data_IF_751978269161
#
_entry.id   IF_751978269161
#
_cell.length_a   1.000
_cell.length_b   1.000
_cell.length_c   1.000
_cell.angle_alpha   90.00
_cell.angle_beta   90.00
_cell.angle_gamma   90.00
#
_symmetry.space_group_name_H-M   'P 1'
#
loop_
_entity.id
_entity.type
_entity.pdbx_description
1 polymer ?
#
# COMPACT_ATOMS: atom_id res chain seq x y z
N UNK A 1 -9.78 42.50 21.72
CA UNK A 1 -10.27 44.25 21.09
C UNK A 1 -9.83 43.31 19.72
N UNK A 2 -10.61 43.61 18.56
CA UNK A 2 -10.63 43.26 17.43
C UNK A 2 -10.08 42.34 16.58
N UNK A 3 -10.62 41.39 16.16
CA UNK A 3 -11.64 41.60 14.90
C UNK A 3 -10.66 41.83 13.62
N UNK A 4 -10.88 40.71 12.81
CA UNK A 4 -10.93 40.06 11.10
C UNK A 4 -11.26 38.87 10.74
N UNK A 5 -12.76 39.24 10.20
CA UNK A 5 -13.42 37.89 9.35
C UNK A 5 -13.60 38.66 7.59
N UNK A 6 -12.91 37.52 7.58
CA UNK A 6 -12.38 37.78 6.01
C UNK A 6 -12.94 36.39 5.04
N UNK A 7 -14.68 36.04 5.10
CA UNK A 7 -15.27 35.25 3.92
C UNK A 7 -15.06 35.53 2.64
N UNK A 8 -14.47 34.91 1.92
CA UNK A 8 -14.65 34.20 0.52
C UNK A 8 -15.28 33.13 -0.08
N UNK A 9 -16.32 33.49 -0.51
CA UNK A 9 -16.74 32.20 -1.45
C UNK A 9 -16.74 32.28 -2.62
N UNK A 10 -16.44 31.20 -3.50
CA UNK A 10 -16.54 31.31 -4.82
C UNK A 10 -16.94 29.95 -5.46
N UNK A 11 -18.06 29.39 -5.38
CA UNK A 11 -19.15 28.53 -5.47
C UNK A 11 -18.80 28.34 -7.10
N UNK A 12 -18.30 27.40 -7.99
CA UNK A 12 -18.57 26.96 -9.38
C UNK A 12 -19.44 25.51 -9.62
N UNK A 13 -20.39 26.09 -10.15
CA UNK A 13 -21.29 24.68 -10.14
C UNK A 13 -20.71 24.24 -11.86
N UNK A 14 -20.70 23.61 -12.20
CA UNK A 14 -20.47 22.28 -13.41
C UNK A 14 -22.07 22.14 -13.71
N UNK A 15 -23.01 22.57 -14.44
CA UNK A 15 -24.12 21.56 -15.15
C UNK A 15 -23.58 21.28 -16.62
N UNK A 16 -23.41 19.94 -16.91
CA UNK A 16 -23.83 19.78 -18.03
C UNK A 16 -24.61 18.38 -18.11
N UNK A 17 -25.66 18.58 -18.93
CA UNK A 17 -26.68 17.45 -19.54
C UNK A 17 -26.29 16.88 -20.60
N UNK A 18 -26.33 15.38 -20.53
CA UNK A 18 -26.19 14.57 -21.96
C UNK A 18 -27.11 13.23 -22.40
N UNK A 19 -28.00 13.48 -23.08
CA UNK A 19 -28.76 12.47 -23.23
C UNK A 19 -27.97 10.75 -23.41
N UNK A 20 -29.19 9.72 -23.25
CA UNK A 20 -29.29 8.67 -23.92
C UNK A 20 -28.94 8.34 -24.83
N UNK A 21 -28.09 7.45 -25.58
CA UNK A 21 -28.65 6.61 -27.12
C UNK A 21 -28.24 5.50 -26.70
N UNK A 22 -29.56 4.59 -26.53
CA UNK A 22 -29.69 3.07 -27.22
C UNK A 22 -29.24 2.41 -28.64
N UNK A 23 -28.80 1.76 -28.71
CA UNK A 23 -28.36 1.42 -29.72
C UNK A 23 -28.33 -0.73 -29.79
N UNK A 24 -29.36 -1.17 -30.31
CA UNK A 24 -29.23 -2.45 -30.18
C UNK A 24 -28.75 -2.95 -31.47
N UNK A 25 -28.72 -4.93 -31.50
CA UNK A 25 -28.79 -5.57 -32.40
C UNK A 25 -27.15 -6.07 -32.79
N UNK A 26 -27.41 -7.47 -33.32
CA UNK A 26 -27.40 -8.91 -33.07
C UNK A 26 -26.43 -9.50 -32.87
N UNK A 27 -26.53 -10.66 -32.42
CA UNK A 27 -25.60 -11.76 -32.59
C UNK A 27 -26.06 -12.77 -32.07
N UNK A 28 -26.75 -13.77 -33.18
CA UNK A 28 -27.53 -15.41 -32.98
C UNK A 28 -26.43 -16.03 -32.22
N UNK A 29 -26.65 -17.16 -31.26
CA UNK A 29 -25.68 -18.13 -30.74
C UNK A 29 -24.86 -19.35 -31.62
N UNK A 30 -24.20 -19.97 -31.10
CA UNK A 30 -24.19 -21.88 -31.16
C UNK A 30 -23.42 -21.63 -30.06
N UNK A 31 -24.33 -23.08 -29.58
CA UNK A 31 -23.82 -23.97 -28.43
C UNK A 31 -23.33 -25.08 -28.82
N UNK A 32 -22.17 -25.07 -28.05
CA UNK A 32 -21.88 -26.60 -28.16
C UNK A 32 -21.30 -27.48 -26.72
N UNK A 33 -21.98 -28.16 -25.99
CA UNK A 33 -21.73 -28.61 -24.92
C UNK A 33 -20.24 -29.72 -24.48
N UNK A 34 -20.02 -29.95 -23.90
CA UNK A 34 -18.66 -30.44 -22.88
C UNK A 34 -18.30 -31.94 -23.22
N UNK A 35 -17.10 -32.32 -23.52
CA UNK A 35 -16.35 -33.84 -22.94
C UNK A 35 -15.06 -33.24 -22.21
N UNK A 36 -14.89 -34.57 -21.06
CA UNK A 36 -14.06 -34.84 -19.78
C UNK A 36 -12.74 -34.89 -20.80
N UNK A 37 -11.57 -35.53 -20.09
CA UNK A 37 -11.48 -36.50 -19.89
C UNK A 37 -9.71 -36.78 -18.83
N UNK A 38 -9.25 -36.93 -17.55
CA UNK A 38 -8.43 -37.72 -16.98
C UNK A 38 -6.94 -36.66 -17.06
N UNK A 39 -6.67 -36.09 -15.96
CA UNK A 39 -5.22 -37.15 -14.85
C UNK A 39 -3.99 -37.10 -15.56
N UNK A 40 -2.56 -36.74 -14.79
CA UNK A 40 -2.22 -37.28 -14.03
C UNK A 40 -1.27 -36.06 -12.98
N UNK A 41 -0.61 -35.85 -12.46
CA UNK A 41 0.12 -35.31 -11.72
C UNK A 41 1.56 -35.59 -11.11
N UNK A 42 2.62 -34.40 -11.42
CA UNK A 42 3.62 -33.96 -10.72
C UNK A 42 5.07 -34.89 -11.20
N UNK A 43 6.14 -33.80 -10.69
CA UNK A 43 6.64 -34.01 -9.96
C UNK A 43 7.12 -32.78 -9.57
N UNK A 44 7.94 -32.18 -7.97
CA UNK A 44 7.95 -31.31 -7.73
C UNK A 44 9.63 -31.26 -7.92
N UNK A 45 10.43 -30.63 -7.74
CA UNK A 45 11.97 -30.27 -7.17
C UNK A 45 11.91 -29.83 -6.09
N UNK A 46 12.24 -30.58 -5.03
CA UNK A 46 12.90 -30.19 -3.72
C UNK A 46 13.98 -29.98 -3.76
N UNK A 47 14.79 -29.42 -2.92
CA UNK A 47 15.81 -29.01 -2.54
C UNK A 47 16.38 -28.52 -1.46
N UNK A 48 16.52 -29.31 -0.50
CA UNK A 48 16.56 -29.15 1.09
C UNK A 48 18.37 -28.77 1.09
N UNK A 49 19.05 -28.05 1.83
CA UNK A 49 20.50 -28.51 2.30
C UNK A 49 21.29 -27.62 1.77
N UNK A 50 22.29 -27.31 2.46
CA UNK A 50 22.71 -26.70 3.89
C UNK A 50 23.82 -25.53 4.30
N UNK A 51 24.18 -25.04 5.31
CA UNK A 51 24.81 -23.96 5.79
C UNK A 51 25.92 -23.83 5.68
N UNK A 52 27.43 -22.46 5.33
CA UNK A 52 27.56 -21.92 6.66
C UNK A 52 27.84 -20.31 6.33
N UNK A 53 27.77 -19.33 7.51
CA UNK A 53 28.81 -19.33 8.29
C UNK A 53 28.09 -18.37 9.33
N UNK A 54 28.16 -18.54 11.22
CA UNK A 54 28.24 -17.57 11.65
C UNK A 54 29.15 -16.18 11.75
N UNK A 55 28.42 -15.20 11.62
CA UNK A 55 28.48 -13.68 12.40
C UNK A 55 28.01 -13.35 13.06
N UNK A 56 28.57 -13.15 14.51
CA UNK A 56 28.36 -12.72 15.42
C UNK A 56 28.10 -10.78 14.98
N UNK A 57 26.84 -10.55 15.46
CA UNK A 57 26.56 -8.97 15.07
C UNK A 57 25.54 -8.71 15.98
N UNK A 58 25.69 -8.06 17.29
CA UNK A 58 25.14 -6.88 18.35
C UNK A 58 23.31 -7.23 18.51
N UNK A 59 22.79 -7.32 18.87
CA UNK A 59 21.35 -7.71 19.28
C UNK A 59 20.43 -6.01 19.38
N UNK A 60 20.13 -5.99 18.18
CA UNK A 60 18.94 -4.97 18.11
C UNK A 60 17.57 -5.72 18.48
N UNK A 61 16.82 -5.34 19.09
CA UNK A 61 15.83 -5.45 19.53
C UNK A 61 14.43 -6.03 18.31
N UNK A 62 14.40 -7.09 18.71
CA UNK A 62 13.08 -8.38 17.29
C UNK A 62 11.71 -7.36 17.63
N UNK A 63 11.99 -6.11 16.41
CA UNK A 63 10.40 -5.70 16.31
C UNK A 63 9.88 -6.92 15.43
N UNK A 64 8.80 -6.68 15.25
CA UNK A 64 7.31 -7.82 14.12
C UNK A 64 8.15 -7.05 13.15
N UNK A 65 8.83 -7.93 12.44
CA UNK A 65 8.84 -7.50 10.80
C UNK A 65 9.33 -8.87 10.16
N UNK A 66 9.08 -8.49 9.31
CA UNK A 66 9.33 -10.91 8.12
C UNK A 66 10.28 -11.30 8.62
N UNK A 67 10.49 -11.49 9.56
CA UNK A 67 11.76 -12.36 10.81
C UNK A 67 13.01 -11.61 10.21
N UNK A 68 13.42 -10.47 9.56
CA UNK A 68 14.95 -10.30 9.11
C UNK A 68 14.94 -9.04 10.14
N UNK A 69 16.04 -8.15 9.23
CA UNK A 69 16.57 -7.29 9.59
C UNK A 69 15.38 -6.15 9.10
N UNK A 70 15.15 -4.80 9.71
CA UNK A 70 14.32 -3.74 9.13
C UNK A 70 15.06 -2.65 9.07
N UNK A 71 14.58 -1.00 8.24
CA UNK A 71 15.28 0.13 7.81
C UNK A 71 14.41 0.79 8.16
N UNK A 72 14.00 1.72 9.37
CA UNK A 72 13.30 2.93 9.71
C UNK A 72 13.37 3.44 8.60
N UNK A 73 12.08 4.12 8.70
CA UNK A 73 11.94 5.05 7.37
C UNK A 73 11.45 6.52 8.26
N UNK A 74 11.32 6.29 9.40
CA UNK A 74 11.21 7.46 10.00
C UNK A 74 9.57 7.65 11.12
N UNK A 75 9.31 8.78 11.31
CA UNK A 75 8.20 8.92 12.41
C UNK A 75 7.59 10.50 11.92
N UNK A 76 6.22 10.69 11.98
CA UNK A 76 5.65 12.08 11.95
C UNK A 76 4.39 11.67 12.46
N UNK A 77 4.18 12.97 12.91
CA UNK A 77 2.63 13.13 13.39
C UNK A 77 1.80 13.56 12.54
N UNK A 78 0.31 13.42 12.56
CA UNK A 78 -0.78 13.22 11.58
C UNK A 78 -1.93 13.36 12.78
N UNK A 79 -2.50 14.80 12.97
CA UNK A 79 -3.76 15.19 13.39
C UNK A 79 -3.65 14.49 15.00
N UNK A 80 -2.53 14.91 15.60
CA UNK A 80 -1.64 14.03 16.93
C UNK A 80 -1.81 12.73 16.95
N UNK A 81 -1.76 12.08 16.10
CA UNK A 81 -1.14 10.40 16.20
C UNK A 81 -0.23 10.61 15.51
N UNK A 82 0.97 10.12 16.33
CA UNK A 82 2.04 9.45 15.87
C UNK A 82 2.21 8.52 14.78
N UNK A 83 2.61 8.17 13.55
CA UNK A 83 2.84 7.38 12.65
C UNK A 83 4.29 7.18 12.50
N UNK A 84 4.76 5.92 12.77
CA UNK A 84 6.07 5.31 12.12
C UNK A 84 5.93 4.50 11.25
N UNK A 85 7.08 4.54 10.49
CA UNK A 85 7.08 3.26 9.37
C UNK A 85 8.50 2.62 9.30
N UNK A 86 8.38 1.40 8.92
CA UNK A 86 9.44 0.37 8.37
C UNK A 86 9.44 0.08 7.47
N UNK A 87 10.27 -0.60 6.44
CA UNK A 87 10.57 -1.67 5.71
C UNK A 87 11.56 -2.49 5.94
N UNK A 88 11.37 -4.01 5.39
CA UNK A 88 12.66 -5.16 5.42
C UNK A 88 14.10 -4.32 4.84
N UNK A 89 14.96 -5.10 5.35
CA UNK A 89 16.11 -4.63 4.88
C UNK A 89 16.34 -5.16 3.16
N UNK A 90 16.80 -4.02 2.04
CA UNK A 90 16.97 -4.89 0.99
C UNK A 90 17.39 -3.85 0.26
N UNK A 91 17.35 -3.35 -1.40
CA UNK A 91 17.13 -2.51 -2.35
C UNK A 91 15.73 -2.51 -2.84
N UNK A 92 15.18 -1.06 -2.81
CA UNK A 92 14.27 -0.69 -3.72
C UNK A 92 14.08 -0.90 -5.34
N UNK A 93 13.35 -2.16 -5.64
CA UNK A 93 13.74 -2.11 -6.87
C UNK A 93 12.56 -1.89 -7.87
N UNK A 94 12.57 -1.40 -9.08
CA UNK A 94 11.41 -1.30 -9.84
C UNK A 94 10.74 -2.50 -10.21
N UNK A 95 9.59 -3.03 -9.70
CA UNK A 95 9.00 -3.72 -10.47
C UNK A 95 8.91 -4.90 -9.69
N UNK A 96 9.65 -4.21 -8.13
CA UNK A 96 9.65 -5.90 -6.90
C UNK A 96 8.56 -5.24 -6.04
N UNK A 97 8.65 -5.85 -4.97
CA UNK A 97 7.72 -5.92 -3.84
C UNK A 97 8.65 -5.04 -2.73
N UNK A 98 8.24 -4.55 -1.49
CA UNK A 98 8.55 -4.10 -0.18
C UNK A 98 7.95 -4.00 0.79
N UNK A 99 7.98 -5.04 1.64
CA UNK A 99 7.34 -5.50 2.45
C UNK A 99 7.51 -3.86 3.55
N UNK A 100 5.99 -3.51 4.27
CA UNK A 100 6.13 -1.87 4.86
C UNK A 100 5.26 -2.37 6.22
N UNK A 101 5.86 -1.84 7.25
CA UNK A 101 5.08 -1.85 8.70
C UNK A 101 4.65 -0.29 9.04
N UNK A 102 3.17 0.12 9.60
CA UNK A 102 3.29 1.10 9.80
C UNK A 102 2.51 0.64 11.41
N UNK A 103 2.80 2.16 12.46
CA UNK A 103 2.87 1.85 13.76
C UNK A 103 2.17 3.02 14.21
N UNK A 104 0.72 3.23 14.66
CA UNK A 104 0.05 4.39 15.05
C UNK A 104 0.28 4.41 16.32
N UNK A 105 -0.25 5.51 17.12
CA UNK A 105 0.22 5.83 18.63
C UNK A 105 -0.70 5.01 19.14
N UNK A 106 -0.79 4.34 20.66
CA UNK A 106 -1.70 3.11 20.83
C UNK A 106 -2.10 2.12 20.38
N UNK A 107 -1.68 1.67 19.03
CA UNK A 107 -1.74 0.60 18.24
C UNK A 107 -2.22 0.80 17.27
N UNK A 108 -3.53 0.37 16.55
CA UNK A 108 -4.12 0.54 15.84
C UNK A 108 -4.63 1.74 15.19
N UNK A 109 -4.82 2.87 16.60
CA UNK A 109 -5.42 4.19 16.64
C UNK A 109 -6.65 3.96 16.32
N UNK A 110 -7.48 4.96 15.77
CA UNK A 110 -8.78 4.96 15.26
C UNK A 110 -8.97 4.50 13.69
N UNK A 111 -7.96 4.21 13.01
CA UNK A 111 -8.00 3.52 11.99
C UNK A 111 -9.04 2.73 11.63
N UNK A 112 -9.76 2.86 10.46
CA UNK A 112 -10.87 1.83 9.32
C UNK A 112 -9.99 1.27 8.85
N UNK A 113 -9.03 1.91 7.61
CA UNK A 113 -8.28 1.30 6.85
C UNK A 113 -6.81 2.57 6.91
N UNK A 114 -5.67 1.61 6.08
CA UNK A 114 -4.62 2.11 6.26
C UNK A 114 -4.01 1.65 4.71
N UNK A 115 -3.78 2.71 3.71
CA UNK A 115 -3.30 2.26 2.32
C UNK A 115 -2.08 2.96 1.96
N UNK A 116 -1.11 1.96 1.21
CA UNK A 116 0.07 2.28 0.49
C UNK A 116 0.36 2.52 -0.68
N UNK A 117 1.48 3.04 -0.98
CA UNK A 117 1.91 3.58 -2.16
C UNK A 117 3.23 3.91 -2.27
N UNK A 118 3.92 2.99 -3.08
CA UNK A 118 5.61 4.20 -3.45
C UNK A 118 4.80 4.38 -4.78
N UNK A 119 5.48 5.48 -5.00
CA UNK A 119 5.35 6.86 -6.27
C UNK A 119 5.23 7.77 -5.85
N UNK A 120 4.61 8.90 -6.48
CA UNK A 120 4.03 10.04 -6.67
C UNK A 120 2.81 10.09 -5.38
N UNK A 121 2.71 11.32 -4.92
CA UNK A 121 1.93 11.99 -4.02
C UNK A 121 0.21 11.59 -4.48
N UNK A 122 0.54 11.57 -5.87
CA UNK A 122 -1.38 11.54 -7.01
C UNK A 122 -1.61 9.71 -6.36
N UNK A 123 -0.21 9.36 -6.77
CA UNK A 123 -0.67 7.73 -6.54
C UNK A 123 -0.48 7.51 -7.95
N UNK A 124 -0.23 8.29 -9.26
CA UNK A 124 -0.43 8.36 -10.38
C UNK A 124 0.86 7.30 -10.91
N UNK A 125 0.24 6.48 -11.32
CA UNK A 125 1.64 5.39 -12.29
C UNK A 125 2.02 4.63 -10.84
N UNK A 126 1.23 4.41 -9.45
CA UNK A 126 1.38 3.92 -8.38
C UNK A 126 0.31 2.74 -8.19
N UNK A 127 1.01 1.47 -7.69
CA UNK A 127 0.08 0.72 -7.21
C UNK A 127 -0.33 0.65 -5.67
N UNK A 128 -1.88 1.16 -5.60
CA UNK A 128 -2.08 1.17 -3.97
C UNK A 128 -2.96 -0.37 -3.57
N UNK A 129 -1.91 -0.72 -2.22
CA UNK A 129 -2.02 -1.89 -1.76
C UNK A 129 -3.03 -1.35 -0.04
N UNK A 130 -3.65 -2.46 0.31
CA UNK A 130 -4.90 -2.28 1.43
C UNK A 130 -3.66 -2.76 2.70
N UNK A 131 -3.26 -2.30 3.83
CA UNK A 131 -2.71 -3.19 4.89
C UNK A 131 -3.80 -4.15 5.49
N UNK A 132 -3.44 -5.16 6.02
CA UNK A 132 -3.62 -5.63 6.71
C UNK A 132 -3.50 -5.57 8.28
N UNK A 133 -4.01 -5.70 9.50
CA UNK A 133 -3.97 -5.79 11.04
C UNK A 133 -2.53 -6.87 10.92
N UNK A 134 -1.38 -6.94 11.28
CA UNK A 134 -0.86 -8.20 11.61
C UNK A 134 -0.20 -7.29 13.53
N UNK A 135 -0.46 -8.59 14.32
CA UNK A 135 -0.01 -8.29 15.27
C UNK A 135 -1.00 -7.28 16.17
N UNK A 136 0.08 -5.69 16.32
CA UNK A 136 -0.31 -4.18 16.90
C UNK A 136 0.03 -3.36 15.35
N UNK A 137 0.18 -3.84 14.49
CA UNK A 137 0.43 -2.81 13.32
C UNK A 137 -0.11 -3.53 11.72
N UNK A 138 0.10 -2.17 10.71
CA UNK A 138 -0.53 -2.45 10.15
C UNK A 138 0.68 -2.92 8.75
N UNK A 139 0.70 -4.43 8.51
CA UNK A 139 1.42 -4.36 7.58
C UNK A 139 0.85 -4.39 6.06
N UNK A 140 1.34 -4.46 4.99
CA UNK A 140 1.33 -4.86 3.54
C UNK A 140 2.53 -4.68 2.44
N UNK A 141 2.69 -5.29 1.51
CA UNK A 141 3.69 -5.90 0.34
C UNK A 141 3.15 -4.75 -0.78
N UNK A 142 4.03 -3.76 -0.74
CA UNK A 142 3.96 -2.19 -1.60
C UNK A 142 4.95 -2.57 -2.70
N UNK A 143 3.84 -2.43 -3.95
CA UNK A 143 4.52 -3.20 -5.30
C UNK A 143 4.94 -1.89 -5.68
N UNK A 144 6.41 -1.82 -6.14
CA UNK A 144 7.09 -0.82 -6.56
C UNK A 144 7.23 -0.57 -8.06
N UNK A 145 6.69 0.81 -8.31
CA UNK A 145 6.57 1.10 -9.75
C UNK A 145 7.51 0.75 -10.82
N UNK A 146 7.47 0.42 -11.74
CA UNK A 146 8.65 0.20 -12.76
C UNK A 146 8.16 1.10 -14.20
N UNK A 147 8.77 2.01 -14.02
CA UNK A 147 9.79 2.88 -14.13
C UNK A 147 9.09 3.14 -12.29
N UNK A 148 10.08 3.32 -11.59
CA UNK A 148 10.23 3.84 -10.61
C UNK A 148 10.37 5.65 -10.64
N UNK A 149 9.30 6.32 -10.28
CA UNK A 149 9.79 7.92 -10.75
C UNK A 149 10.66 8.37 -9.23
N UNK A 150 11.23 9.75 -9.97
CA UNK A 150 12.74 9.94 -9.22
C UNK A 150 12.12 10.69 -7.96
N UNK A 151 11.42 10.86 -7.83
CA UNK A 151 10.88 11.80 -6.29
C UNK A 151 10.28 10.85 -5.67
N UNK A 152 10.16 9.28 -6.11
CA UNK A 152 9.10 8.35 -4.98
C UNK A 152 9.36 8.12 -3.61
N UNK A 153 8.38 8.56 -2.96
CA UNK A 153 8.32 8.06 -1.71
C UNK A 153 7.55 6.89 -1.27
N UNK A 154 7.26 5.95 -0.10
CA UNK A 154 6.45 5.39 0.39
C UNK A 154 5.57 6.96 1.11
N UNK A 155 4.07 6.49 0.67
CA UNK A 155 2.79 7.34 1.15
C UNK A 155 2.02 6.00 1.26
N UNK A 156 1.23 7.13 2.78
CA UNK A 156 0.69 6.17 3.65
C UNK A 156 -0.77 7.12 4.17
N UNK A 157 -1.67 6.47 3.31
CA UNK A 157 -3.21 7.41 3.68
C UNK A 157 -4.10 6.19 4.75
N UNK A 158 -4.84 7.27 6.11
CA UNK A 158 -4.62 6.28 7.00
C UNK A 158 -6.63 7.07 6.78
N UNK A 159 -7.01 6.20 6.72
CA UNK A 159 -8.82 6.29 7.17
C UNK A 159 -9.23 6.32 8.67
N UNK A 160 -10.00 7.11 9.18
CA UNK A 160 -10.30 6.85 10.54
C UNK A 160 -11.59 6.42 10.46
N UNK A 161 -12.26 5.93 11.39
CA UNK A 161 -13.52 5.37 11.25
C UNK A 161 -14.53 6.26 11.10
N UNK A 162 -14.53 7.33 11.35
CA UNK A 162 -16.01 8.41 10.65
C UNK A 162 -15.62 9.19 9.53
N UNK A 163 -14.57 8.08 8.30
CA UNK A 163 -14.30 8.00 6.96
C UNK A 163 -13.40 9.47 6.42
N UNK A 164 -12.99 10.13 7.66
CA UNK A 164 -11.79 11.52 7.19
C UNK A 164 -10.55 10.49 6.70
N UNK A 165 -10.11 11.04 5.65
CA UNK A 165 -8.74 10.46 5.44
C UNK A 165 -7.77 11.47 5.69
N UNK A 166 -6.47 10.93 5.87
CA UNK A 166 -5.14 12.12 5.43
C UNK A 166 -3.96 11.02 5.34
N UNK A 167 -2.77 11.81 4.80
CA UNK A 167 -1.79 11.39 4.00
C UNK A 167 -0.67 11.90 4.37
N UNK A 168 0.43 10.98 4.72
CA UNK A 168 1.53 11.45 5.15
C UNK A 168 2.67 10.08 4.38
N UNK A 169 3.89 11.01 3.96
CA UNK A 169 5.02 10.20 2.99
C UNK A 169 6.80 10.11 3.78
N UNK A 170 6.99 8.82 3.66
CA UNK A 170 8.19 8.73 4.35
C UNK A 170 8.98 8.87 2.99
N UNK A 171 10.56 9.07 3.14
CA UNK A 171 11.27 8.53 2.24
C UNK A 171 11.81 6.99 2.30
N UNK A 172 12.37 6.85 1.22
CA UNK A 172 12.33 5.37 0.95
C UNK A 172 13.66 4.42 1.44
N UNK A 173 14.50 5.44 1.66
CA UNK A 173 16.01 5.04 2.14
C UNK A 173 16.44 3.79 1.29
N UNK A 174 16.60 4.40 0.16
CA UNK A 174 16.77 3.12 -1.12
C UNK A 174 18.39 3.02 -0.99
#
# INVERSE_FOLDING_TARGET
MHRAVFALIVSTALLASGCDQKSDTPNAGSASAPAANTQTPSPAANKQSQPPAASKGTESAKGPGHGGAVIELGETTLDGVTVRASRDQGEIKPGGDSPIDIWLDGGLGNAAAVRFWVGTQDGNGSIKAKAAVEDAHWHTHAEVPDPLPADSKLWVEIEAKNGKKATVSFDLNK
#
